data_IF_139013209136
#
_entry.id   IF_139013209136
#
_cell.length_a   1.000
_cell.length_b   1.000
_cell.length_c   1.000
_cell.angle_alpha   90.00
_cell.angle_beta   90.00
_cell.angle_gamma   90.00
#
_symmetry.space_group_name_H-M   'P 1'
#
loop_
_entity.id
_entity.type
_entity.pdbx_description
1 polymer ?
#
# COMPACT_ATOMS: atom_id res chain seq x y z
N UNK A 1 -11.19 -17.84 12.56
CA UNK A 1 -10.18 -17.45 11.61
C UNK A 1 -11.02 -15.87 11.55
N UNK A 2 -10.11 -14.86 11.72
CA UNK A 2 -10.31 -13.45 11.36
C UNK A 2 -10.30 -13.48 10.38
N UNK A 3 -11.10 -13.07 9.54
CA UNK A 3 -11.83 -12.26 7.67
C UNK A 3 -11.18 -10.87 7.73
N UNK A 4 -9.89 -11.40 7.09
CA UNK A 4 -9.34 -9.97 6.90
C UNK A 4 -9.89 -8.93 5.60
N UNK A 5 -10.43 -7.78 5.18
CA UNK A 5 -11.05 -7.11 4.40
C UNK A 5 -9.96 -7.13 3.18
N UNK A 6 -10.12 -8.14 2.42
CA UNK A 6 -9.09 -8.24 1.19
C UNK A 6 -9.26 -6.87 0.51
N UNK A 7 -10.30 -6.56 -0.31
CA UNK A 7 -10.57 -4.75 -0.82
C UNK A 7 -10.03 -3.73 -0.06
N UNK A 8 -10.48 -4.16 1.23
CA UNK A 8 -9.60 -2.55 1.54
C UNK A 8 -8.37 -2.70 1.86
N UNK A 9 -8.05 -3.39 1.86
CA UNK A 9 -6.28 -3.56 1.72
C UNK A 9 -5.94 -3.70 0.09
N UNK A 10 -6.45 -3.63 -0.58
CA UNK A 10 -6.00 -3.67 -2.25
C UNK A 10 -6.22 -2.28 -2.41
N UNK A 11 -7.46 -0.99 -1.73
CA UNK A 11 -8.09 -0.14 -2.10
C UNK A 11 -6.43 0.89 -1.33
N UNK A 12 -5.64 0.39 0.19
CA UNK A 12 -5.03 1.16 0.68
C UNK A 12 -3.48 1.00 -0.35
N UNK A 13 -3.14 -0.31 -0.63
CA UNK A 13 -1.68 -0.32 -1.69
C UNK A 13 -2.78 0.61 -2.82
N UNK A 14 -3.18 0.49 -3.60
CA UNK A 14 -3.85 1.29 -4.72
C UNK A 14 -3.54 3.10 -4.18
N UNK A 15 -4.20 3.43 -3.33
CA UNK A 15 -3.85 5.19 -2.91
C UNK A 15 -2.34 4.90 -2.55
N UNK A 16 -1.72 4.02 -2.10
CA UNK A 16 -0.19 4.33 -2.01
C UNK A 16 0.33 4.85 -3.01
N UNK A 17 0.34 3.75 -4.14
CA UNK A 17 0.70 4.08 -5.73
C UNK A 17 0.60 5.11 -6.48
N UNK A 18 -0.74 5.46 -6.14
CA UNK A 18 -1.18 7.01 -7.16
C UNK A 18 -0.60 8.18 -6.15
N UNK A 19 -0.09 7.65 -4.70
CA UNK A 19 0.18 9.06 -4.94
C UNK A 19 1.79 8.87 -4.58
N UNK A 20 2.61 7.96 -5.03
CA UNK A 20 3.99 7.67 -5.84
C UNK A 20 3.84 8.44 -6.56
N UNK A 21 2.75 8.34 -7.90
CA UNK A 21 2.83 8.56 -9.27
C UNK A 21 2.55 10.17 -9.36
N UNK A 22 1.67 10.12 -8.52
CA UNK A 22 1.10 12.00 -8.41
C UNK A 22 1.95 12.95 -7.67
N UNK A 23 3.51 12.40 -6.72
CA UNK A 23 4.28 13.15 -6.25
C UNK A 23 5.56 12.82 -7.69
N UNK A 24 5.95 12.15 -8.32
CA UNK A 24 6.88 11.82 -9.33
C UNK A 24 5.90 13.40 -10.50
N UNK A 25 4.71 13.10 -10.79
CA UNK A 25 4.44 13.97 -12.24
C UNK A 25 4.91 15.39 -11.76
N UNK A 26 5.60 15.76 -10.30
CA UNK A 26 5.70 16.99 -10.42
C UNK A 26 5.05 18.14 -9.55
N UNK A 27 4.03 18.04 -8.51
CA UNK A 27 3.23 18.66 -7.84
C UNK A 27 3.99 20.15 -7.90
N UNK A 28 3.16 20.96 -7.00
CA UNK A 28 3.15 21.96 -6.21
C UNK A 28 3.48 21.95 -4.89
N UNK A 29 4.55 22.95 -4.38
CA UNK A 29 5.27 22.52 -3.14
C UNK A 29 4.14 21.80 -2.08
N UNK A 30 3.08 22.62 -2.04
CA UNK A 30 1.95 22.58 -1.11
C UNK A 30 1.14 21.08 -0.93
N UNK A 31 1.04 20.96 -2.25
CA UNK A 31 0.27 19.72 -3.06
C UNK A 31 1.33 18.84 -2.45
N UNK A 32 3.04 18.43 -2.98
CA UNK A 32 3.42 17.91 -2.05
C UNK A 32 3.41 17.33 -1.04
N UNK A 33 3.69 18.46 -0.04
CA UNK A 33 4.02 18.42 1.56
C UNK A 33 2.52 17.43 2.14
N UNK A 34 1.03 17.92 1.19
CA UNK A 34 0.10 17.06 1.53
C UNK A 34 -0.08 15.53 1.70
N UNK A 35 0.54 15.50 -0.02
CA UNK A 35 0.90 14.19 -0.58
C UNK A 35 1.63 13.63 0.61
N UNK A 36 2.82 13.81 0.86
CA UNK A 36 3.98 12.84 1.20
C UNK A 36 3.34 12.94 2.73
N UNK A 37 2.75 13.98 3.46
CA UNK A 37 1.98 13.77 4.70
C UNK A 37 0.85 12.15 4.70
N UNK A 38 0.02 12.37 3.84
CA UNK A 38 -0.54 11.29 3.35
C UNK A 38 -0.05 9.83 3.28
N UNK A 39 1.15 9.99 2.10
CA UNK A 39 1.80 8.70 1.99
C UNK A 39 2.34 7.99 3.24
N UNK A 40 2.95 9.06 3.93
CA UNK A 40 3.87 8.78 5.53
C UNK A 40 2.71 7.90 6.20
N UNK A 41 1.84 8.33 6.50
CA UNK A 41 0.39 7.79 7.30
C UNK A 41 0.00 6.19 6.96
N UNK A 42 0.22 6.08 5.91
CA UNK A 42 -0.49 4.56 5.14
C UNK A 42 0.60 3.54 5.22
N UNK A 43 1.93 4.20 4.93
CA UNK A 43 3.48 3.60 4.20
C UNK A 43 3.24 1.86 5.24
N UNK A 44 3.10 1.93 6.16
CA UNK A 44 3.09 1.00 7.36
C UNK A 44 2.38 -0.17 6.99
N UNK A 45 1.09 0.64 6.77
CA UNK A 45 0.13 -0.61 6.44
C UNK A 45 0.25 -0.94 4.98
N UNK A 46 0.86 -0.65 4.27
CA UNK A 46 0.83 -1.17 3.05
C UNK A 46 2.15 -1.97 3.23
N UNK A 47 3.15 -2.05 4.03
CA UNK A 47 4.24 -2.42 4.28
C UNK A 47 3.46 -4.08 4.89
N UNK A 48 2.68 -4.26 5.87
CA UNK A 48 2.49 -5.18 6.55
C UNK A 48 1.52 -5.86 5.14
N UNK A 49 0.68 -5.00 4.45
CA UNK A 49 -0.23 -5.78 3.35
C UNK A 49 0.54 -6.49 2.40
N UNK A 50 1.66 -6.24 1.77
CA UNK A 50 2.36 -6.77 1.51
C UNK A 50 3.30 -7.90 1.22
N UNK A 51 3.64 -7.64 2.61
CA UNK A 51 4.18 -8.44 3.52
C UNK A 51 3.59 -10.19 3.50
N UNK A 52 1.92 -9.66 4.21
CA UNK A 52 1.08 -10.67 4.30
C UNK A 52 1.09 -11.61 2.98
N UNK A 53 0.92 -10.91 1.75
CA UNK A 53 0.49 -11.15 0.68
C UNK A 53 1.45 -12.28 0.22
N UNK A 54 2.88 -11.89 0.15
CA UNK A 54 4.11 -12.79 0.09
C UNK A 54 4.17 -13.68 0.64
N UNK A 55 3.95 -14.02 2.33
CA UNK A 55 3.94 -14.98 3.12
C UNK A 55 2.81 -16.03 2.61
N UNK A 56 1.40 -15.43 2.28
CA UNK A 56 0.57 -16.14 1.69
C UNK A 56 1.00 -16.75 0.19
N UNK A 57 1.46 -15.93 -0.28
CA UNK A 57 2.44 -16.87 -1.82
C UNK A 57 3.08 -17.76 -1.66
N UNK A 58 4.39 -17.60 -0.55
CA UNK A 58 5.16 -18.77 -0.56
C UNK A 58 4.59 -19.93 0.40
N UNK A 59 3.27 -19.63 1.29
CA UNK A 59 2.30 -20.73 1.89
C UNK A 59 2.15 -21.99 0.33
N UNK A 60 1.74 -20.99 -0.31
CA UNK A 60 0.77 -21.81 -1.69
C UNK A 60 1.51 -22.50 -2.34
N UNK A 61 2.65 -22.12 -2.63
CA UNK A 61 4.41 -22.31 -3.85
C UNK A 61 4.56 -23.89 -2.47
N UNK A 62 4.74 -23.81 -1.72
CA UNK A 62 5.14 -24.49 -0.96
C UNK A 62 3.85 -26.17 -0.52
N UNK A 63 3.14 -26.31 -0.72
CA UNK A 63 1.64 -26.56 -0.68
C UNK A 63 1.28 -27.49 -2.25
N UNK A 64 1.90 -26.80 -3.03
CA UNK A 64 1.86 -27.02 -4.63
C UNK A 64 2.64 -28.79 -5.02
#
# INVERSE_FOLDING_TARGET
MINLPRDRMDQVVKRFEMLEAQMSAGPTADAYVRMASEYADIQEMVAKIRALRAAEQEQADLEA
#
